data_IF_073008744053
#
_entry.id   IF_073008744053
#
_cell.length_a   1.000
_cell.length_b   1.000
_cell.length_c   1.000
_cell.angle_alpha   90.00
_cell.angle_beta   90.00
_cell.angle_gamma   90.00
#
_symmetry.space_group_name_H-M   'P 1'
#
loop_
_entity.id
_entity.type
_entity.pdbx_description
1 polymer ?
#
# COMPACT_ATOMS: atom_id res chain seq x y z
N UNK A 1 26.31 -0.20 16.01
CA UNK A 1 25.94 -1.51 16.22
C UNK A 1 25.82 -1.64 14.88
N UNK A 2 26.55 -2.66 14.18
CA UNK A 2 26.94 -2.92 12.69
C UNK A 2 25.84 -4.37 11.97
N UNK A 3 25.25 -5.15 12.99
CA UNK A 3 24.78 -6.15 13.03
C UNK A 3 23.10 -5.67 13.58
N UNK A 4 22.78 -4.56 13.05
CA UNK A 4 21.48 -4.34 13.06
C UNK A 4 20.87 -3.95 11.81
N UNK A 5 19.48 -4.47 11.56
CA UNK A 5 19.18 -4.16 9.99
C UNK A 5 17.13 -4.55 10.20
N UNK A 6 17.08 -3.65 9.44
CA UNK A 6 15.21 -3.78 9.49
C UNK A 6 14.52 -4.80 8.52
N UNK A 7 13.83 -5.92 8.49
CA UNK A 7 12.76 -6.38 7.88
C UNK A 7 11.58 -6.00 7.99
N UNK A 8 11.28 -5.82 6.27
CA UNK A 8 9.88 -5.86 6.06
C UNK A 8 8.85 -7.35 5.46
N UNK A 9 8.30 -7.78 6.39
CA UNK A 9 7.13 -8.82 5.56
C UNK A 9 5.94 -8.53 5.16
N UNK A 10 5.31 -8.74 4.17
CA UNK A 10 4.17 -8.56 3.32
C UNK A 10 3.20 -9.85 4.16
N UNK A 11 2.00 -9.14 3.72
CA UNK A 11 0.80 -10.06 4.61
C UNK A 11 0.81 -11.07 3.97
N UNK A 12 1.05 -11.91 5.02
CA UNK A 12 0.60 -13.78 4.28
C UNK A 12 1.98 -14.21 4.27
N UNK A 13 2.59 -14.09 4.74
CA UNK A 13 4.33 -14.15 4.00
C UNK A 13 4.43 -15.72 3.61
N UNK A 14 3.36 -16.48 3.85
CA UNK A 14 3.31 -17.97 3.33
C UNK A 14 3.02 -17.91 1.75
N UNK A 15 2.38 -16.98 1.26
CA UNK A 15 1.65 -16.35 -0.28
C UNK A 15 2.77 -15.95 -0.85
N UNK A 16 3.02 -14.35 -0.06
CA UNK A 16 3.76 -13.68 -0.52
C UNK A 16 5.32 -13.62 -0.24
N UNK A 17 5.72 -14.48 -1.64
CA UNK A 17 7.66 -14.98 -1.05
C UNK A 17 8.51 -13.48 -0.94
N UNK A 18 8.04 -12.47 -0.55
CA UNK A 18 9.05 -11.42 -0.37
C UNK A 18 9.14 -10.78 0.26
N UNK A 19 10.14 -10.07 1.07
CA UNK A 19 11.07 -9.79 2.40
C UNK A 19 11.64 -8.47 1.63
N UNK A 20 11.77 -7.27 2.35
CA UNK A 20 12.42 -6.40 2.67
C UNK A 20 13.28 -5.88 3.21
N UNK A 21 15.16 -5.97 2.93
CA UNK A 21 15.93 -6.06 3.92
C UNK A 21 16.53 -4.59 3.62
N UNK A 22 16.51 -3.81 4.72
CA UNK A 22 16.56 -2.42 5.07
C UNK A 22 17.73 -2.17 5.58
N UNK A 23 19.18 -1.58 4.87
CA UNK A 23 20.50 -1.26 5.38
C UNK A 23 20.24 0.05 6.18
N UNK A 24 20.41 -0.31 7.98
CA UNK A 24 20.19 0.93 8.56
C UNK A 24 21.93 1.80 8.44
N UNK A 25 22.19 2.83 9.19
CA UNK A 25 23.40 3.74 8.81
C UNK A 25 24.94 2.97 9.07
N UNK A 26 24.93 2.18 9.93
CA UNK A 26 26.48 1.21 10.57
C UNK A 26 26.20 -0.11 10.24
N UNK A 27 24.72 -0.72 9.44
CA UNK A 27 24.86 -2.18 8.91
C UNK A 27 25.93 -2.33 8.32
N UNK A 28 26.30 -3.85 8.18
CA UNK A 28 27.88 -4.23 7.55
C UNK A 28 27.11 -4.87 6.53
N UNK A 29 28.00 -4.93 5.27
CA UNK A 29 27.71 -5.84 4.44
C UNK A 29 27.46 -7.44 4.54
N UNK A 30 28.09 -7.79 5.47
CA UNK A 30 28.24 -9.20 6.34
C UNK A 30 26.80 -9.57 6.80
N UNK A 31 26.41 -8.97 7.57
CA UNK A 31 25.18 -8.46 7.90
C UNK A 31 24.13 -8.79 6.95
N UNK A 32 24.40 -7.94 5.83
CA UNK A 32 23.26 -7.86 4.96
C UNK A 32 22.94 -8.84 4.22
N UNK A 33 24.31 -9.44 3.69
CA UNK A 33 24.45 -10.80 3.12
C UNK A 33 23.94 -12.07 3.62
N UNK A 34 24.35 -12.10 5.41
CA UNK A 34 24.11 -13.30 6.07
C UNK A 34 22.25 -13.44 6.22
N UNK A 35 21.58 -11.97 6.61
CA UNK A 35 20.07 -11.86 6.50
C UNK A 35 19.74 -12.56 5.24
N UNK A 36 20.09 -12.19 3.86
CA UNK A 36 19.71 -12.36 2.52
C UNK A 36 19.77 -14.19 2.15
N UNK A 37 20.55 -14.63 2.75
CA UNK A 37 21.01 -16.17 2.75
C UNK A 37 19.71 -16.49 4.01
N UNK A 38 19.59 -16.62 4.81
CA UNK A 38 18.69 -16.56 5.92
C UNK A 38 17.34 -16.77 4.91
N UNK A 39 16.76 -15.30 4.78
CA UNK A 39 16.11 -15.30 4.19
C UNK A 39 15.54 -16.11 2.22
N UNK A 40 16.66 -16.40 1.98
CA UNK A 40 16.44 -17.67 0.73
C UNK A 40 16.34 -18.74 1.63
N UNK A 41 16.58 -19.23 2.33
CA UNK A 41 16.92 -20.37 3.05
C UNK A 41 15.15 -20.88 3.80
N UNK A 42 14.49 -19.92 3.98
CA UNK A 42 13.09 -19.91 4.59
C UNK A 42 12.23 -19.84 3.28
N UNK A 43 12.19 -19.64 2.22
CA UNK A 43 11.66 -19.45 0.76
C UNK A 43 11.73 -18.00 0.49
N UNK A 44 11.86 -17.37 0.87
CA UNK A 44 11.67 -15.51 0.68
C UNK A 44 12.75 -14.93 -0.11
N UNK A 45 12.17 -14.35 -1.03
CA UNK A 45 13.18 -13.06 -2.11
C UNK A 45 13.51 -12.14 -1.42
N UNK A 46 14.82 -11.72 -0.78
CA UNK A 46 15.37 -10.59 -0.31
C UNK A 46 15.60 -9.12 -1.61
N UNK A 47 14.03 -8.60 -1.31
CA UNK A 47 14.63 -7.05 -1.76
C UNK A 47 15.09 -5.76 -0.95
N UNK A 48 16.80 -5.74 -1.58
CA UNK A 48 17.48 -4.70 -1.01
C UNK A 48 17.04 -3.40 -0.65
N UNK A 49 16.84 -2.82 0.37
CA UNK A 49 16.89 -1.17 0.37
C UNK A 49 18.29 -0.48 0.79
N UNK A 50 19.25 0.11 0.24
CA UNK A 50 20.72 0.16 0.55
C UNK A 50 20.86 1.26 1.73
N UNK A 51 19.64 1.74 1.67
CA UNK A 51 19.23 2.82 2.98
C UNK A 51 18.29 3.45 3.36
N UNK A 52 18.14 3.61 4.88
CA UNK A 52 16.70 4.18 5.40
C UNK A 52 15.78 4.80 4.41
N UNK A 53 14.66 4.09 4.19
CA UNK A 53 13.83 5.24 3.54
C UNK A 53 12.48 4.57 4.26
N UNK A 54 12.10 5.59 4.22
CA UNK A 54 10.56 5.61 4.97
C UNK A 54 9.55 4.64 3.83
N UNK A 55 9.40 3.92 4.33
CA UNK A 55 7.89 2.66 3.41
C UNK A 55 8.94 2.19 2.72
N UNK A 56 10.32 1.69 2.92
CA UNK A 56 11.22 1.08 1.89
C UNK A 56 11.25 0.95 0.77
N UNK A 57 10.64 0.21 -0.32
CA UNK A 57 10.73 -0.07 -1.76
C UNK A 57 9.12 0.12 -1.92
N UNK A 58 8.28 -0.69 -1.71
CA UNK A 58 6.97 -0.78 -1.96
C UNK A 58 5.62 0.16 -1.59
N UNK A 59 6.01 0.10 -0.40
CA UNK A 59 5.29 0.96 0.44
C UNK A 59 5.15 2.43 0.16
N UNK A 60 6.71 3.15 -0.58
CA UNK A 60 6.89 4.06 -0.79
C UNK A 60 6.18 4.43 -1.97
N UNK A 61 6.33 3.01 -3.08
CA UNK A 61 5.64 3.45 -4.40
C UNK A 61 4.17 3.32 -4.49
N UNK A 62 3.79 2.80 -3.42
CA UNK A 62 2.36 2.39 -3.10
C UNK A 62 2.06 4.01 -2.92
N UNK A 63 2.72 4.69 -1.83
CA UNK A 63 2.55 6.54 -1.47
C UNK A 63 1.75 6.87 -2.49
N UNK A 64 2.62 6.68 -3.64
CA UNK A 64 2.63 7.99 -4.77
C UNK A 64 1.81 7.56 -5.38
N UNK A 65 1.36 6.11 -5.99
CA UNK A 65 0.10 5.45 -6.67
C UNK A 65 -1.18 5.99 -6.12
N UNK A 66 -0.83 5.51 -4.43
CA UNK A 66 -1.94 5.66 -3.56
C UNK A 66 -2.90 7.42 -3.70
N UNK A 67 -2.22 7.72 -3.27
CA UNK A 67 -2.02 9.48 -3.26
C UNK A 67 -2.27 10.11 -4.38
N UNK A 68 -1.73 9.57 -5.91
CA UNK A 68 -2.71 10.29 -7.31
C UNK A 68 -3.89 9.85 -7.25
N UNK A 69 -4.35 8.86 -6.96
CA UNK A 69 -5.68 7.56 -7.02
C UNK A 69 -6.68 8.68 -6.36
N UNK A 70 -6.29 9.11 -5.04
CA UNK A 70 -6.77 9.61 -4.06
C UNK A 70 -7.78 10.79 -4.71
N UNK A 71 -6.41 11.74 -5.26
CA UNK A 71 -6.67 13.37 -5.24
C UNK A 71 -7.40 13.28 -6.62
N UNK A 72 -7.21 11.98 -7.82
CA UNK A 72 -8.25 11.92 -9.12
C UNK A 72 -9.40 11.96 -8.74
N UNK A 73 -9.82 11.65 -7.75
CA UNK A 73 -11.17 11.44 -7.37
C UNK A 73 -11.62 12.76 -6.32
N UNK A 74 -10.76 12.52 -5.48
CA UNK A 74 -11.06 14.67 -4.86
C UNK A 74 -11.34 15.31 -5.49
N UNK A 75 -10.77 15.37 -6.94
CA UNK A 75 -10.57 16.40 -7.98
C UNK A 75 -11.98 16.45 -8.93
N UNK A 76 -12.61 15.39 -8.81
CA UNK A 76 -13.62 14.94 -9.42
C UNK A 76 -13.51 14.36 -11.03
N UNK A 77 -12.19 13.96 -11.26
CA UNK A 77 -11.75 14.14 -13.07
C UNK A 77 -12.23 12.51 -13.52
N UNK A 78 -12.46 11.48 -11.84
CA UNK A 78 -12.76 10.24 -12.02
C UNK A 78 -13.52 9.36 -11.00
N UNK A 79 -14.66 8.70 -11.42
CA UNK A 79 -15.13 7.40 -9.90
C UNK A 79 -13.89 6.82 -9.51
N UNK A 80 -14.15 6.75 -8.37
CA UNK A 80 -12.88 5.47 -7.62
C UNK A 80 -13.60 3.80 -8.24
N UNK A 81 -14.60 3.68 -8.99
CA UNK A 81 -14.98 2.33 -9.52
C UNK A 81 -13.86 2.60 -11.39
N UNK A 82 -13.56 3.89 -11.96
CA UNK A 82 -13.79 3.64 -12.96
C UNK A 82 -11.80 3.74 -13.07
N UNK A 83 -11.53 4.40 -11.41
CA UNK A 83 -9.59 4.32 -11.26
C UNK A 83 -9.59 2.82 -11.24
N UNK A 84 -10.64 2.75 -10.52
CA UNK A 84 -10.22 0.75 -10.17
C UNK A 84 -9.82 0.42 -11.23
N UNK A 85 -11.21 0.20 -12.65
CA UNK A 85 -11.32 -0.49 -13.52
C UNK A 85 -10.39 -0.19 -14.97
N UNK A 86 -9.87 0.80 -14.58
CA UNK A 86 -8.53 1.25 -15.56
C UNK A 86 -7.18 0.46 -15.07
N UNK A 87 -6.99 0.51 -13.51
CA UNK A 87 -5.80 -0.44 -13.04
C UNK A 87 -5.94 -1.69 -12.98
N UNK A 88 -7.10 -2.23 -13.01
CA UNK A 88 -7.02 -3.79 -13.41
C UNK A 88 -7.57 -4.19 -14.57
N UNK A 89 -7.95 -3.52 -15.39
CA UNK A 89 -7.82 -3.88 -16.86
C UNK A 89 -6.27 -3.26 -17.41
N UNK A 90 -6.01 -3.41 -16.68
CA UNK A 90 -4.21 -2.55 -17.57
C UNK A 90 -3.61 -3.51 -16.94
N UNK A 91 -3.47 -4.02 -15.44
CA UNK A 91 -2.12 -4.98 -14.91
C UNK A 91 -3.04 -6.46 -14.78
N UNK A 92 -4.16 -6.84 -15.16
CA UNK A 92 -4.52 -7.72 -14.77
C UNK A 92 -4.77 -8.01 -13.85
N UNK A 93 -5.22 -7.42 -12.45
CA UNK A 93 -5.52 -7.08 -11.16
C UNK A 93 -6.98 -7.78 -10.67
N UNK A 94 -6.86 -8.56 -10.08
CA UNK A 94 -8.45 -9.00 -9.22
C UNK A 94 -8.94 -7.50 -8.48
N UNK A 95 -8.02 -6.68 -8.38
CA UNK A 95 -8.12 -5.69 -7.32
C UNK A 95 -7.80 -4.45 -7.42
N UNK A 96 -8.20 -2.75 -7.30
CA UNK A 96 -7.73 -1.72 -8.03
C UNK A 96 -7.56 -0.88 -6.66
N UNK A 97 -7.07 0.17 -6.88
CA UNK A 97 -6.44 0.68 -5.78
C UNK A 97 -7.31 1.61 -4.03
N UNK A 98 -8.58 1.10 -4.96
CA UNK A 98 -9.66 1.96 -3.85
C UNK A 98 -10.06 0.24 -3.12
N UNK A 99 -10.03 -0.82 -4.14
CA UNK A 99 -10.38 -2.08 -3.31
C UNK A 99 -9.07 -2.46 -2.68
N UNK A 100 -8.46 -2.00 -2.55
CA UNK A 100 -6.82 -2.18 -1.95
C UNK A 100 -6.80 -1.39 -0.72
N UNK A 101 -7.14 -0.53 -0.51
CA UNK A 101 -7.46 1.03 0.56
C UNK A 101 -8.66 -0.28 1.32
N UNK A 102 -9.62 -0.11 0.52
CA UNK A 102 -10.67 -0.61 1.54
C UNK A 102 -9.88 -1.91 2.39
N UNK A 103 -9.37 -2.39 1.82
CA UNK A 103 -9.46 -4.10 1.98
C UNK A 103 -8.08 -3.53 3.26
N UNK A 104 -6.79 -2.86 3.68
CA UNK A 104 -6.06 -2.34 4.66
C UNK A 104 -6.96 -1.59 5.40
N UNK A 105 -7.71 -0.53 4.61
CA UNK A 105 -8.64 -0.09 6.44
C UNK A 105 -8.21 1.62 6.28
N UNK A 106 -9.21 2.39 5.78
CA UNK A 106 -9.38 3.68 5.74
C UNK A 106 -8.87 4.54 6.64
N UNK A 107 -8.91 4.05 8.40
CA UNK A 107 -7.96 4.79 8.84
C UNK A 107 -6.68 4.31 9.05
N UNK A 108 -6.40 3.45 9.05
CA UNK A 108 -5.12 2.83 8.37
C UNK A 108 -4.63 3.53 7.15
N UNK A 109 -4.71 4.30 5.90
CA UNK A 109 -4.55 4.48 4.75
C UNK A 109 -3.93 5.85 5.47
N UNK A 110 -5.67 6.73 6.35
CA UNK A 110 -4.80 8.40 7.08
C UNK A 110 -4.12 8.37 8.05
N UNK A 111 -3.92 7.30 8.48
CA UNK A 111 -2.60 7.33 9.71
C UNK A 111 -1.39 7.48 8.60
N UNK A 112 -0.97 6.32 7.73
CA UNK A 112 -0.02 6.34 7.04
C UNK A 112 0.40 7.96 5.86
N UNK A 113 -0.66 8.06 5.58
CA UNK A 113 -0.74 9.43 4.88
C UNK A 113 -0.24 11.21 5.96
N UNK A 114 -0.88 10.82 7.63
CA UNK A 114 -0.46 11.22 8.46
C UNK A 114 1.20 11.56 8.54
N UNK A 115 1.85 10.62 8.45
CA UNK A 115 2.94 10.52 8.91
C UNK A 115 3.54 10.70 7.46
N UNK A 116 3.06 10.73 6.34
CA UNK A 116 4.10 11.31 4.94
C UNK A 116 4.11 12.94 4.96
N UNK A 117 2.64 13.33 5.47
CA UNK A 117 2.76 14.95 5.51
C UNK A 117 3.32 15.38 6.70
N UNK A 118 3.33 14.60 7.44
CA UNK A 118 4.35 15.17 8.70
C UNK A 118 6.02 15.12 8.56
N UNK A 119 6.17 13.97 7.42
CA UNK A 119 8.00 14.40 6.93
C UNK A 119 7.91 15.17 5.89
N UNK A 120 7.18 15.69 4.97
CA UNK A 120 7.13 16.34 3.56
C UNK A 120 6.58 17.63 3.86
N UNK A 121 5.95 18.06 4.83
CA UNK A 121 5.40 19.52 5.11
C UNK A 121 4.46 20.08 3.67
N UNK A 122 4.40 18.85 2.95
CA UNK A 122 3.64 19.18 1.79
C UNK A 122 2.18 19.25 1.81
N UNK A 123 1.77 20.40 1.59
CA UNK A 123 -0.24 20.17 1.56
C UNK A 123 -0.72 18.86 1.06
N UNK A 124 0.15 18.25 -0.24
CA UNK A 124 -0.43 17.47 -1.16
C UNK A 124 -0.48 15.96 -0.58
N UNK A 125 -0.01 15.96 0.36
CA UNK A 125 0.82 14.57 1.17
C UNK A 125 -0.83 14.88 2.70
N UNK A 126 -1.48 15.87 2.43
CA UNK A 126 -2.29 15.43 3.79
C UNK A 126 -3.74 14.56 3.54
N UNK A 127 -4.02 13.92 3.71
CA UNK A 127 -5.27 13.29 3.71
C UNK A 127 -6.33 14.03 2.78
N UNK A 128 -6.83 13.41 1.95
CA UNK A 128 -7.67 14.77 0.85
C UNK A 128 -8.59 13.96 1.57
N UNK A 129 -10.13 15.28 1.05
CA UNK A 129 -11.37 15.19 1.97
C UNK A 129 -12.29 13.89 2.00
N UNK A 130 -12.38 13.74 0.51
CA UNK A 130 -12.86 12.14 0.34
C UNK A 130 -12.33 11.52 1.09
N UNK A 131 -11.49 11.47 2.01
CA UNK A 131 -11.18 9.86 2.23
C UNK A 131 -11.52 10.24 4.00
N UNK A 132 -11.06 11.68 4.82
CA UNK A 132 -11.76 12.03 5.60
C UNK A 132 -13.50 11.95 5.48
N UNK A 133 -14.36 12.38 5.10
CA UNK A 133 -15.44 12.31 5.27
C UNK A 133 -16.43 10.68 4.69
N UNK A 134 -15.08 9.51 4.41
CA UNK A 134 -15.74 8.38 4.51
C UNK A 134 -15.29 7.48 5.96
N UNK A 135 -14.42 7.86 6.58
CA UNK A 135 -13.74 7.55 7.81
C UNK A 135 -15.03 8.34 8.64
N UNK A 136 -15.32 9.64 8.81
CA UNK A 136 -16.39 10.05 9.54
C UNK A 136 -17.82 9.24 9.65
N UNK A 137 -18.51 8.50 8.32
CA UNK A 137 -19.32 7.72 8.20
C UNK A 137 -19.24 6.69 8.88
N UNK A 138 -17.73 6.10 9.47
CA UNK A 138 -17.47 4.84 9.93
C UNK A 138 -17.47 3.61 8.61
N UNK A 139 -17.35 4.58 7.61
CA UNK A 139 -17.14 3.68 6.32
C UNK A 139 -15.59 3.03 5.86
N UNK A 140 -15.06 2.25 6.96
CA UNK A 140 -13.29 2.06 6.90
C UNK A 140 -12.91 0.94 6.27
N UNK A 141 -14.04 0.32 5.55
CA UNK A 141 -13.52 -0.66 4.38
C UNK A 141 -14.16 -2.30 4.54
N UNK A 142 -13.31 -2.94 4.50
CA UNK A 142 -13.52 -4.26 4.50
C UNK A 142 -14.63 -4.76 5.90
N UNK A 143 -13.68 -4.16 7.02
CA UNK A 143 -13.56 -4.53 8.28
C UNK A 143 -14.75 -3.82 8.80
N UNK A 144 -15.36 -2.71 8.02
CA UNK A 144 -16.97 -2.31 8.53
C UNK A 144 -17.67 -2.39 8.00
N UNK A 145 -17.49 -3.44 6.51
CA UNK A 145 -18.65 -3.73 5.55
C UNK A 145 -18.87 -2.89 4.76
N UNK A 146 -18.05 -1.41 4.86
CA UNK A 146 -18.53 -0.08 3.34
C UNK A 146 -17.23 0.31 3.55
N UNK A 147 -16.27 0.92 2.98
CA UNK A 147 -15.65 1.84 2.18
C UNK A 147 -15.93 2.76 1.02
N UNK A 148 -14.61 2.35 0.21
CA UNK A 148 -15.53 3.08 -1.17
C UNK A 148 -16.51 2.37 -2.10
N UNK A 149 -16.12 1.16 -1.40
CA UNK A 149 -17.26 -0.22 -1.98
C UNK A 149 -17.55 -0.94 -0.95
N UNK A 150 -18.90 -1.65 -1.29
CA UNK A 150 -19.65 -2.05 -0.05
C UNK A 150 -19.10 -3.81 0.12
N UNK A 151 -18.87 -4.71 1.00
CA UNK A 151 -18.77 -5.68 1.16
C UNK A 151 -20.05 -6.50 2.11
N UNK A 152 -19.94 -8.11 1.61
CA UNK A 152 -18.77 -8.61 1.06
C UNK A 152 -18.69 -8.83 -0.45
N UNK A 153 -19.64 -8.21 -1.22
CA UNK A 153 -20.00 -8.13 -2.60
C UNK A 153 -19.71 -6.61 -3.04
N UNK A 154 -18.24 -6.31 -3.46
CA UNK A 154 -17.93 -5.62 -3.64
C UNK A 154 -18.12 -5.18 -5.39
N UNK A 155 -18.59 -3.92 -6.00
CA UNK A 155 -18.37 -4.41 -7.37
C UNK A 155 -17.58 -4.37 -8.37
N UNK A 156 -16.34 -4.75 -8.07
CA UNK A 156 -15.24 -4.96 -9.15
C UNK A 156 -14.88 -6.99 -8.83
N UNK A 157 -15.91 -7.70 -8.16
CA UNK A 157 -16.12 -9.13 -7.71
C UNK A 157 -17.03 -9.23 -9.07
N UNK A 158 -17.80 -8.66 -9.93
CA UNK A 158 -18.77 -8.46 -10.84
C UNK A 158 -17.98 -8.62 -12.32
N UNK A 159 -18.15 -9.66 -13.19
CA UNK A 159 -17.89 -10.64 -14.45
C UNK A 159 -17.46 -9.26 -15.26
N UNK A 160 -18.94 -8.49 -15.25
CA UNK A 160 -18.95 -7.28 -16.11
C UNK A 160 -18.26 -5.88 -15.14
N UNK A 161 -17.43 -5.93 -14.37
CA UNK A 161 -16.62 -4.44 -14.13
C UNK A 161 -15.81 -4.17 -15.01
N UNK A 162 -15.24 -4.83 -15.99
CA UNK A 162 -13.69 -4.45 -16.39
C UNK A 162 -14.17 -5.36 -18.01
N UNK A 163 -15.32 -5.31 -18.51
CA UNK A 163 -16.14 -5.62 -19.92
C UNK A 163 -16.42 -4.59 -20.76
N UNK A 164 -16.34 -4.71 -21.63
CA UNK A 164 -17.10 -3.81 -22.65
C UNK A 164 -18.30 -3.28 -22.46
#
# INVERSE_FOLDING_TARGET
>A
MDRVLNTHFYSNPWRSHIVELMRGHTTSDETMTSVGVFMRSIGMLPLVVSKESTGFIFNRVWRAVKRECLHLVDDGIASYEDVDRAWMSYYGTKMGPFGLMDKVGLDVVRDIENVYYGESGDPRDAPPRLLLDKIEKGELGVKTGKGFYSYPNPAFLDSGFIEP
#
